data_IF_993996676066
#
_entry.id   IF_993996676066
#
_cell.length_a   1.000
_cell.length_b   1.000
_cell.length_c   1.000
_cell.angle_alpha   90.00
_cell.angle_beta   90.00
_cell.angle_gamma   90.00
#
_symmetry.space_group_name_H-M   'P 1'
#
loop_
_entity.id
_entity.type
_entity.pdbx_description
1 polymer ?
#
# COMPACT_ATOMS: atom_id res chain seq x y z
N UNK A 1 -11.59 29.45 -0.14
CA UNK A 1 -12.83 29.08 1.54
C UNK A 1 -12.85 27.52 1.17
N UNK A 2 -12.03 26.96 2.02
CA UNK A 2 -11.67 25.11 1.56
C UNK A 2 -12.85 24.66 2.89
N UNK A 3 -13.89 24.50 2.12
CA UNK A 3 -14.92 23.68 2.61
C UNK A 3 -14.34 22.02 2.99
N UNK A 4 -15.25 21.26 4.36
CA UNK A 4 -14.86 20.49 4.32
C UNK A 4 -15.23 19.12 3.70
N UNK A 5 -14.87 18.34 3.30
CA UNK A 5 -14.88 17.36 2.31
C UNK A 5 -15.94 15.97 3.04
N UNK A 6 -17.51 16.05 2.74
CA UNK A 6 -18.19 14.71 2.77
C UNK A 6 -17.56 13.49 2.38
N UNK A 7 -17.72 12.64 3.69
CA UNK A 7 -17.51 11.21 3.23
C UNK A 7 -18.24 10.23 3.55
N UNK A 8 -18.49 8.92 2.35
CA UNK A 8 -19.31 7.84 2.70
C UNK A 8 -18.51 6.36 1.69
N UNK A 9 -18.70 5.86 3.00
CA UNK A 9 -18.21 4.36 2.39
C UNK A 9 -19.10 3.30 2.92
N UNK A 10 -19.16 2.16 2.28
CA UNK A 10 -19.72 1.06 2.61
C UNK A 10 -19.23 0.38 3.72
N UNK A 11 -19.88 -0.36 5.18
CA UNK A 11 -19.70 -0.83 6.18
C UNK A 11 -17.99 -2.16 5.67
N UNK A 12 -18.40 -2.87 4.46
CA UNK A 12 -17.18 -2.75 4.29
C UNK A 12 -15.66 -2.39 3.84
N UNK A 13 -15.81 -1.13 3.82
CA UNK A 13 -14.52 -0.29 2.83
C UNK A 13 -14.72 0.58 4.16
N UNK A 14 -15.54 0.35 4.90
CA UNK A 14 -15.10 1.38 6.90
C UNK A 14 -13.98 0.46 7.33
N UNK A 15 -14.42 -0.65 7.46
CA UNK A 15 -13.65 -1.77 8.14
C UNK A 15 -12.08 -1.67 7.86
N UNK A 16 -12.15 -2.50 6.01
CA UNK A 16 -10.86 -2.48 5.34
C UNK A 16 -9.80 -1.02 5.23
N UNK A 17 -10.64 -0.45 5.63
CA UNK A 17 -9.42 0.69 5.77
C UNK A 17 -9.24 2.18 7.30
N UNK A 18 -10.42 1.51 8.27
CA UNK A 18 -10.19 1.60 9.09
C UNK A 18 -10.75 3.38 8.87
N UNK A 19 -11.77 3.72 8.15
CA UNK A 19 -12.15 5.07 7.81
C UNK A 19 -12.74 5.91 8.74
N UNK A 20 -13.34 5.18 9.67
CA UNK A 20 -13.99 5.79 11.22
C UNK A 20 -12.89 6.40 11.99
N UNK A 21 -11.92 5.71 12.39
CA UNK A 21 -10.55 6.26 13.04
C UNK A 21 -9.70 7.39 12.30
N UNK A 22 -9.54 7.08 10.63
CA UNK A 22 -9.13 8.01 9.74
C UNK A 22 -9.88 9.31 9.46
N UNK A 23 -11.09 9.53 9.41
CA UNK A 23 -11.74 10.30 9.38
C UNK A 23 -11.96 11.41 10.65
N UNK A 24 -11.74 10.51 11.77
CA UNK A 24 -12.07 11.16 13.48
C UNK A 24 -10.31 11.60 13.56
N UNK A 25 -9.28 11.60 13.05
CA UNK A 25 -8.14 11.53 12.73
C UNK A 25 -7.42 12.91 12.34
N UNK A 26 -8.63 13.37 11.19
CA UNK A 26 -8.41 14.76 10.42
C UNK A 26 -9.70 15.72 10.11
N UNK A 27 -10.43 16.10 11.02
CA UNK A 27 -11.69 16.55 11.63
C UNK A 27 -11.86 17.94 10.93
N UNK A 28 -10.73 18.35 10.72
CA UNK A 28 -10.57 20.13 10.18
C UNK A 28 -11.21 20.01 8.10
N UNK A 29 -10.64 18.11 8.07
CA UNK A 29 -10.68 18.44 6.69
C UNK A 29 -11.97 17.10 6.00
N UNK A 30 -12.32 15.87 6.89
CA UNK A 30 -12.92 15.10 6.28
C UNK A 30 -14.54 15.10 7.36
N UNK A 31 -15.63 14.74 6.64
CA UNK A 31 -16.50 14.46 8.06
C UNK A 31 -17.20 13.37 6.99
N UNK A 32 -18.01 12.94 8.28
CA UNK A 32 -19.40 11.80 8.13
C UNK A 32 -20.29 12.62 6.51
N UNK A 33 -20.85 11.94 5.85
CA UNK A 33 -21.59 12.71 4.95
C UNK A 33 -23.20 12.04 5.66
N UNK A 34 -24.40 12.59 5.50
CA UNK A 34 -24.92 13.14 6.40
C UNK A 34 -25.89 11.57 5.51
N UNK A 35 -27.12 11.14 6.50
CA UNK A 35 -27.49 9.75 5.71
C UNK A 35 -28.01 9.59 4.94
N UNK A 36 -28.83 11.27 4.52
CA UNK A 36 -29.54 10.85 3.28
C UNK A 36 -28.96 11.67 1.57
N UNK A 37 -27.24 11.68 1.95
CA UNK A 37 -26.65 12.10 1.04
C UNK A 37 -25.53 11.20 0.85
N UNK A 38 -25.47 9.86 1.06
CA UNK A 38 -24.52 8.73 0.62
C UNK A 38 -24.31 8.60 -0.67
N UNK A 39 -25.07 8.80 -1.75
CA UNK A 39 -24.69 8.76 -2.76
C UNK A 39 -24.04 10.29 -3.74
N UNK A 40 -23.98 11.65 -2.53
CA UNK A 40 -23.44 12.56 -3.21
C UNK A 40 -22.68 12.96 -2.23
N UNK A 41 -21.64 12.62 -1.63
CA UNK A 41 -20.54 12.74 -0.54
C UNK A 41 -19.43 13.10 -1.87
N UNK A 42 -18.41 14.18 -1.24
CA UNK A 42 -17.50 14.70 -2.03
C UNK A 42 -16.11 13.48 -2.50
N UNK A 43 -16.28 12.32 -1.22
CA UNK A 43 -15.75 11.28 -1.52
C UNK A 43 -16.26 10.15 -0.70
N UNK A 44 -16.07 8.64 -1.58
CA UNK A 44 -16.26 7.66 -1.57
C UNK A 44 -15.07 6.67 -1.20
N UNK A 45 -15.52 6.06 -0.58
CA UNK A 45 -14.60 5.19 0.15
C UNK A 45 -14.88 3.62 -0.48
N UNK A 46 -14.31 2.60 -1.27
CA UNK A 46 -14.72 1.98 -2.05
C UNK A 46 -13.84 0.36 -1.66
N UNK A 47 -14.50 -0.66 -1.28
CA UNK A 47 -13.92 -2.06 -0.68
C UNK A 47 -13.14 -2.25 -1.72
N UNK A 48 -11.83 -2.60 -1.32
CA UNK A 48 -10.84 -2.95 -2.49
C UNK A 48 -10.72 -4.72 -2.77
N UNK A 49 -12.27 -5.43 -2.65
CA UNK A 49 -12.98 -6.50 -3.01
C UNK A 49 -12.89 -6.99 -4.61
N UNK A 50 -12.86 -7.90 -5.04
CA UNK A 50 -13.41 -8.29 -6.74
C UNK A 50 -14.59 -7.62 -7.03
N UNK A 51 -14.22 -6.69 -8.53
CA UNK A 51 -14.78 -5.59 -8.98
C UNK A 51 -14.90 -4.43 -8.27
N UNK A 52 -13.62 -3.56 -7.27
CA UNK A 52 -13.57 -2.44 -6.97
C UNK A 52 -13.25 -1.50 -8.66
N UNK A 53 -12.92 -2.13 -9.33
CA UNK A 53 -12.45 -0.80 -10.32
C UNK A 53 -13.95 -0.69 -10.59
N UNK A 54 -14.36 -0.96 -10.96
CA UNK A 54 -15.98 -1.12 -11.68
C UNK A 54 -16.88 -0.36 -11.00
N UNK A 55 -16.84 -0.57 -9.34
CA UNK A 55 -17.73 0.32 -8.22
C UNK A 55 -16.98 1.45 -8.40
N UNK A 56 -15.49 1.58 -8.23
CA UNK A 56 -14.89 3.12 -8.38
C UNK A 56 -15.14 4.21 -9.96
N UNK A 57 -15.33 3.33 -10.84
CA UNK A 57 -16.16 4.11 -12.11
C UNK A 57 -17.17 4.15 -11.91
N UNK A 58 -18.35 3.71 -11.42
CA UNK A 58 -19.81 4.42 -11.04
C UNK A 58 -19.48 5.45 -10.18
N UNK A 59 -18.46 5.68 -9.59
CA UNK A 59 -18.24 6.65 -7.92
C UNK A 59 -17.91 7.83 -9.28
N UNK A 60 -17.29 7.86 -10.02
CA UNK A 60 -16.59 8.35 -10.38
C UNK A 60 -17.45 9.54 -11.40
N UNK A 61 -18.52 8.32 -12.36
CA UNK A 61 -19.30 8.88 -13.02
C UNK A 61 -20.83 9.41 -12.00
N UNK A 62 -20.52 9.64 -11.30
CA UNK A 62 -21.69 9.76 -10.26
C UNK A 62 -20.82 11.23 -9.66
N UNK A 63 -20.05 11.54 -10.24
CA UNK A 63 -19.50 12.98 -10.05
C UNK A 63 -18.51 13.25 -8.43
N UNK A 64 -18.15 12.22 -7.70
CA UNK A 64 -17.23 12.12 -6.94
C UNK A 64 -15.90 12.97 -7.17
N UNK A 65 -15.35 13.89 -6.25
CA UNK A 65 -14.19 14.65 -6.39
C UNK A 65 -13.23 13.73 -5.97
N UNK A 66 -13.32 12.64 -5.06
CA UNK A 66 -11.85 11.88 -4.82
C UNK A 66 -12.31 10.36 -4.28
N UNK A 67 -12.07 9.53 -4.37
CA UNK A 67 -12.29 8.11 -4.38
C UNK A 67 -10.66 7.16 -3.48
N UNK A 68 -11.06 7.18 -2.38
CA UNK A 68 -10.48 5.98 -1.51
C UNK A 68 -10.45 4.61 -1.88
N UNK A 69 -9.73 3.56 -2.34
CA UNK A 69 -9.93 2.31 -2.16
C UNK A 69 -9.01 1.57 -1.18
N UNK A 70 -10.09 1.26 -0.31
CA UNK A 70 -9.70 0.23 0.88
C UNK A 70 -8.89 -1.11 0.97
N UNK A 71 -7.89 -0.88 0.81
CA UNK A 71 -7.19 -1.80 0.29
C UNK A 71 -7.29 -3.39 -1.03
N UNK A 72 -6.71 -2.32 -1.96
CA UNK A 72 -7.66 -3.10 -3.36
C UNK A 72 -7.17 -4.69 -3.45
N UNK A 73 -7.44 -5.79 -3.85
CA UNK A 73 -7.11 -7.01 -4.38
C UNK A 73 -6.56 -6.37 -5.86
N UNK A 74 -5.21 -7.08 -6.83
CA UNK A 74 -5.09 -6.38 -7.83
C UNK A 74 -6.12 -7.39 -8.67
N UNK A 75 -6.38 -5.68 -10.12
CA UNK A 75 -7.52 -5.65 -10.63
C UNK A 75 -6.65 -5.08 -12.03
N UNK A 76 -7.46 -4.62 -13.10
CA UNK A 76 -7.00 -3.75 -14.50
C UNK A 76 -7.90 -2.33 -13.99
N UNK A 77 -6.63 -1.40 -13.87
CA UNK A 77 -7.02 -0.36 -13.14
C UNK A 77 -7.41 1.29 -14.38
N UNK A 78 -6.67 -0.03 -15.91
CA UNK A 78 -6.58 1.25 -17.03
C UNK A 78 -7.69 2.09 -17.27
N UNK A 79 -9.20 1.16 -17.66
CA UNK A 79 -10.02 1.94 -17.80
C UNK A 79 -10.64 3.15 -16.43
N UNK A 80 -10.68 2.59 -15.59
CA UNK A 80 -10.75 3.67 -14.20
C UNK A 80 -9.81 4.77 -14.44
N UNK A 81 -8.42 4.39 -14.64
CA UNK A 81 -7.98 5.58 -14.62
C UNK A 81 -7.64 6.60 -15.73
N UNK A 82 -8.16 6.19 -16.65
CA UNK A 82 -9.02 7.11 -17.95
C UNK A 82 -10.66 8.45 -17.65
N UNK A 83 -11.13 6.84 -17.15
CA UNK A 83 -12.00 7.66 -16.27
C UNK A 83 -12.14 8.78 -15.22
N UNK A 84 -11.06 8.88 -13.95
CA UNK A 84 -10.84 9.70 -13.48
C UNK A 84 -10.54 10.92 -13.65
N UNK A 85 -9.40 10.67 -14.76
CA UNK A 85 -8.53 11.69 -15.64
C UNK A 85 -9.82 12.52 -16.01
N UNK A 86 -11.04 11.80 -16.96
CA UNK A 86 -11.17 12.93 -17.52
C UNK A 86 -12.61 13.46 -17.13
N UNK A 87 -12.58 13.09 -15.58
CA UNK A 87 -13.63 13.91 -14.47
C UNK A 87 -12.84 14.87 -13.70
N UNK A 88 -11.63 14.70 -13.58
CA UNK A 88 -10.81 15.22 -12.65
C UNK A 88 -10.82 14.45 -11.25
N UNK A 89 -10.85 13.48 -11.12
CA UNK A 89 -11.69 13.11 -9.85
C UNK A 89 -9.78 12.10 -9.64
N UNK A 90 -9.47 13.00 -7.98
CA UNK A 90 -8.61 12.06 -7.22
C UNK A 90 -8.72 10.57 -6.50
N UNK A 91 -7.66 9.41 -6.95
CA UNK A 91 -8.23 7.93 -6.81
C UNK A 91 -6.66 7.72 -5.88
N UNK A 92 -6.91 7.65 -4.61
CA UNK A 92 -5.86 6.76 -3.91
C UNK A 92 -6.04 5.78 -3.67
N UNK A 93 -4.86 4.54 -3.27
CA UNK A 93 -4.98 3.39 -2.97
C UNK A 93 -4.74 3.62 -1.46
N UNK A 94 -5.67 2.67 -0.50
CA UNK A 94 -5.32 2.46 0.61
C UNK A 94 -4.62 1.35 0.71
N UNK A 95 -2.95 1.14 0.55
CA UNK A 95 -2.61 -0.34 0.53
C UNK A 95 -2.35 -0.43 2.51
N UNK A 96 -2.29 -1.68 2.75
CA UNK A 96 -2.41 -1.90 4.12
C UNK A 96 -0.60 -1.75 4.52
N UNK A 97 0.19 -1.96 3.56
CA UNK A 97 1.85 -1.67 3.98
C UNK A 97 2.50 -0.65 2.78
N UNK A 98 1.80 -0.87 2.06
CA UNK A 98 2.68 0.10 0.45
C UNK A 98 2.14 1.71 1.08
N UNK A 99 1.39 1.76 1.36
CA UNK A 99 1.38 3.59 1.80
C UNK A 99 1.42 3.69 3.07
N UNK A 100 2.43 3.32 3.95
CA UNK A 100 3.19 3.92 4.92
C UNK A 100 4.13 4.94 4.76
N UNK A 101 4.46 5.76 5.73
CA UNK A 101 5.12 7.11 4.89
C UNK A 101 6.36 6.62 5.19
N UNK A 102 6.68 5.24 5.84
CA UNK A 102 8.49 4.74 6.25
C UNK A 102 8.66 3.93 4.51
N UNK A 103 7.87 3.77 3.89
CA UNK A 103 8.31 2.88 2.41
C UNK A 103 8.60 4.20 1.83
N UNK A 104 7.89 5.29 1.39
CA UNK A 104 7.44 6.17 0.19
C UNK A 104 7.16 7.63 1.44
N UNK A 105 8.15 8.26 1.35
CA UNK A 105 7.82 9.83 1.96
C UNK A 105 7.24 10.79 0.55
N UNK A 106 6.32 11.41 1.62
CA UNK A 106 5.40 12.68 0.70
C UNK A 106 6.46 14.06 0.70
N UNK A 107 8.18 13.70 0.72
CA UNK A 107 8.80 14.96 0.60
C UNK A 107 10.14 14.35 0.45
N UNK A 108 11.22 15.28 0.82
CA UNK A 108 12.76 15.26 0.36
C UNK A 108 13.47 14.28 1.96
N UNK A 109 12.70 13.92 2.84
CA UNK A 109 12.88 13.06 3.96
C UNK A 109 13.25 11.51 3.51
N UNK A 110 14.21 10.99 4.37
CA UNK A 110 14.87 9.41 4.07
C UNK A 110 13.95 8.67 4.44
N UNK A 111 14.12 7.48 3.02
CA UNK A 111 12.93 6.36 3.53
C UNK A 111 13.40 5.67 3.56
N UNK A 112 12.79 4.16 3.30
CA UNK A 112 13.00 2.91 3.01
C UNK A 112 13.38 2.76 1.26
N UNK A 113 12.36 3.18 0.56
CA UNK A 113 12.44 3.33 -0.93
C UNK A 113 13.98 3.78 -1.21
N UNK A 114 14.76 4.93 -1.03
CA UNK A 114 15.50 5.52 -1.20
C UNK A 114 17.00 4.46 -0.57
N UNK A 115 16.63 4.03 0.65
CA UNK A 115 17.83 3.27 0.97
C UNK A 115 17.99 2.01 0.45
N UNK A 116 16.62 1.41 0.77
CA UNK A 116 17.05 -0.02 -0.24
C UNK A 116 17.35 0.10 -1.81
N UNK A 117 17.02 1.27 -2.71
CA UNK A 117 17.83 1.60 -3.70
C UNK A 117 18.67 2.13 -4.26
N UNK A 118 19.61 2.98 -3.25
CA UNK A 118 20.89 2.93 -3.21
C UNK A 118 21.80 1.96 -2.42
N UNK A 119 21.07 0.63 -2.39
CA UNK A 119 22.07 -0.22 -1.74
C UNK A 119 21.44 -1.90 -2.90
N UNK A 120 20.67 -1.70 -3.97
CA UNK A 120 20.26 -2.28 -4.52
C UNK A 120 21.36 -3.12 -5.55
N UNK A 121 22.20 -2.14 -6.05
CA UNK A 121 23.41 -2.66 -7.05
C UNK A 121 24.44 -3.50 -6.38
N UNK A 122 24.71 -3.43 -4.86
CA UNK A 122 25.64 -4.25 -4.42
C UNK A 122 24.53 -5.45 -3.77
N UNK A 123 23.17 -5.81 -4.00
CA UNK A 123 22.61 -6.08 -3.21
C UNK A 123 23.10 -7.80 -4.05
N UNK A 124 23.19 -8.56 -2.38
CA UNK A 124 23.40 -10.19 -2.51
C UNK A 124 22.39 -11.08 -2.07
N UNK A 125 21.12 -10.27 -1.42
CA UNK A 125 20.15 -10.96 -0.92
C UNK A 125 18.76 -10.33 -0.80
N UNK A 126 17.70 -10.38 -1.21
CA UNK A 126 16.39 -9.64 -0.74
C UNK A 126 15.87 -11.03 0.28
N UNK A 127 15.68 -11.05 1.73
CA UNK A 127 14.37 -11.86 2.19
C UNK A 127 13.34 -10.65 2.79
N UNK A 128 12.11 -11.51 2.92
CA UNK A 128 10.87 -10.69 3.37
C UNK A 128 9.98 -11.78 3.31
N UNK A 129 9.17 -11.55 5.06
CA UNK A 129 8.20 -12.05 5.87
C UNK A 129 7.15 -11.19 6.10
N UNK A 130 5.99 -11.28 5.49
CA UNK A 130 4.63 -11.04 5.77
C UNK A 130 4.41 -11.82 6.83
N UNK A 131 3.64 -11.64 7.86
CA UNK A 131 2.73 -12.19 9.13
C UNK A 131 1.16 -11.16 9.35
N UNK A 132 0.20 -12.31 9.08
CA UNK A 132 -0.83 -12.23 9.80
C UNK A 132 -1.90 -12.98 10.45
N UNK A 133 -2.96 -13.06 10.57
CA UNK A 133 -3.68 -13.84 11.52
C UNK A 133 -4.49 -15.15 10.91
N UNK A 134 -4.22 -16.18 11.28
CA UNK A 134 -5.07 -17.20 10.86
C UNK A 134 -6.62 -17.10 10.11
N UNK A 135 -6.64 -17.21 8.73
CA UNK A 135 -7.96 -17.22 8.12
C UNK A 135 -8.39 -15.95 7.21
N UNK A 136 -6.97 -15.38 7.28
CA UNK A 136 -6.93 -14.46 6.35
C UNK A 136 -6.66 -15.01 4.68
N UNK A 137 -7.14 -14.19 3.92
CA UNK A 137 -7.00 -15.50 2.40
C UNK A 137 -4.99 -15.29 1.89
N UNK A 138 -4.78 -16.23 1.93
CA UNK A 138 -3.00 -16.00 1.52
C UNK A 138 -3.28 -15.26 0.21
N UNK A 139 -3.51 -15.70 -0.68
CA UNK A 139 -3.58 -14.31 -2.12
C UNK A 139 -3.60 -12.99 -1.57
N UNK A 140 -4.65 -12.94 -0.84
CA UNK A 140 -4.48 -11.14 -0.56
C UNK A 140 -3.45 -10.61 0.43
N UNK A 141 -3.18 -11.63 1.23
CA UNK A 141 -1.83 -11.19 1.60
C UNK A 141 -0.59 -10.98 1.17
N UNK A 142 -0.12 -12.09 -0.06
CA UNK A 142 0.34 -11.98 -1.44
C UNK A 142 0.31 -10.80 -1.77
N UNK A 143 -0.98 -10.37 -2.26
CA UNK A 143 -0.93 -8.52 -2.71
C UNK A 143 -0.53 -7.66 -2.54
N UNK A 144 -1.21 -7.75 -0.65
CA UNK A 144 -0.22 -6.62 0.16
C UNK A 144 1.42 -6.39 0.04
N UNK A 145 1.66 -7.63 0.42
CA UNK A 145 3.22 -8.01 0.84
C UNK A 145 3.67 -7.72 -1.12
N UNK A 146 3.66 -8.02 -1.70
CA UNK A 146 4.03 -7.56 -2.88
C UNK A 146 4.02 -6.20 -2.88
N UNK A 147 3.12 -5.35 -3.04
CA UNK A 147 2.50 -4.64 -3.19
C UNK A 147 3.66 -3.60 -1.91
N UNK A 148 3.98 -3.93 -0.94
CA UNK A 148 4.83 -3.23 -0.23
C UNK A 148 6.84 -3.21 -0.69
N UNK A 149 6.99 -4.96 -1.34
CA UNK A 149 7.83 -4.93 -1.66
C UNK A 149 8.48 -4.08 -3.04
N UNK A 150 7.27 -4.05 -3.92
CA UNK A 150 7.46 -3.38 -5.54
C UNK A 150 7.83 -1.69 -4.71
N UNK A 151 7.21 -0.91 -3.95
CA UNK A 151 7.02 0.06 -3.53
C UNK A 151 8.62 0.30 -2.42
N UNK A 152 9.18 0.00 -2.41
CA UNK A 152 10.63 -0.06 -2.42
C UNK A 152 11.68 -0.69 -3.44
N UNK A 153 11.61 -1.44 -4.10
CA UNK A 153 12.19 -2.26 -5.24
C UNK A 153 12.06 -1.84 -6.33
N UNK A 154 11.00 -1.17 -6.58
CA UNK A 154 10.52 -1.14 -8.02
C UNK A 154 10.10 -2.00 -9.08
N UNK A 155 11.14 -2.81 -9.64
CA UNK A 155 10.86 -4.02 -10.36
C UNK A 155 11.14 -5.32 -9.09
N UNK A 156 10.81 -6.72 -9.63
CA UNK A 156 11.12 -7.61 -9.53
C UNK A 156 10.74 -8.88 -10.85
N UNK A 157 12.24 -9.41 -10.84
CA UNK A 157 11.90 -9.91 -12.09
C UNK A 157 11.94 -11.76 -11.84
N UNK A 158 11.50 -12.42 -12.91
CA UNK A 158 11.27 -13.67 -12.72
C UNK A 158 10.14 -14.48 -11.40
N UNK A 159 9.79 -13.51 -11.22
CA UNK A 159 8.75 -14.06 -10.05
C UNK A 159 8.16 -15.36 -9.85
N UNK A 160 8.01 -15.97 -9.27
CA UNK A 160 7.38 -18.05 -8.92
C UNK A 160 6.73 -18.03 -7.57
N UNK A 161 5.08 -18.68 -7.46
CA UNK A 161 4.79 -18.98 -6.32
C UNK A 161 5.49 -20.60 -6.41
N UNK A 162 6.43 -20.85 -4.99
CA UNK A 162 7.16 -22.18 -5.06
C UNK A 162 6.14 -22.86 -4.22
N UNK A 163 4.97 -21.85 -3.22
CA UNK A 163 4.22 -22.58 -2.46
C UNK A 163 3.14 -22.11 -2.11
N UNK A 164 1.74 -22.48 -1.64
CA UNK A 164 0.77 -21.98 -1.46
C UNK A 164 -0.53 -22.96 -0.44
N UNK A 165 -0.92 -22.41 0.52
CA UNK A 165 -1.56 -23.49 0.93
C UNK A 165 -2.21 -22.19 2.35
N UNK A 166 -3.20 -23.17 3.02
CA UNK A 166 -3.99 -22.35 3.89
C UNK A 166 -2.47 -22.18 5.43
N UNK A 167 -1.31 -22.34 5.39
CA UNK A 167 -0.49 -21.93 6.51
C UNK A 167 0.19 -21.02 5.63
N UNK A 168 0.20 -20.35 4.25
CA UNK A 168 0.60 -19.16 4.17
C UNK A 168 1.11 -19.44 2.49
N UNK A 169 2.22 -18.54 1.66
CA UNK A 169 2.82 -18.79 0.70
C UNK A 169 4.49 -18.55 0.86
N UNK A 170 5.26 -19.03 -0.35
CA UNK A 170 6.49 -18.97 -0.55
C UNK A 170 6.54 -18.48 -2.19
N UNK A 171 7.04 -17.36 -2.10
CA UNK A 171 7.52 -16.86 -3.63
C UNK A 171 9.02 -16.21 -3.66
N UNK A 172 9.50 -16.50 -5.04
CA UNK A 172 11.22 -16.65 -5.36
C UNK A 172 10.64 -15.73 -6.48
N UNK A 173 12.49 -15.05 -6.76
CA UNK A 173 12.69 -14.40 -8.07
C UNK A 173 13.82 -13.96 -7.88
N UNK A 174 14.18 -12.51 -8.62
CA UNK A 174 15.50 -11.75 -8.66
C UNK A 174 15.31 -10.45 -8.42
N UNK A 175 15.91 -9.61 -8.13
CA UNK A 175 16.40 -8.30 -8.16
C UNK A 175 16.95 -7.80 -9.18
N UNK A 176 16.58 -6.56 -9.79
CA UNK A 176 17.17 -5.76 -10.93
C UNK A 176 18.91 -6.02 -10.94
N UNK A 177 19.65 -6.36 -9.82
CA UNK A 177 20.89 -6.78 -10.10
C UNK A 177 21.25 -8.15 -10.24
N UNK A 178 20.12 -9.19 -10.29
CA UNK A 178 20.03 -10.49 -11.01
C UNK A 178 20.12 -11.18 -9.56
N UNK A 179 20.27 -10.48 -8.46
CA UNK A 179 20.32 -11.04 -6.94
C UNK A 179 19.29 -11.52 -6.46
N UNK A 180 19.00 -13.03 -5.68
CA UNK A 180 17.97 -13.75 -5.64
C UNK A 180 16.87 -12.60 -4.07
N UNK A 181 15.82 -12.93 -4.92
CA UNK A 181 15.42 -12.50 -3.54
C UNK A 181 13.96 -13.46 -2.81
N UNK A 182 13.57 -13.33 -1.94
CA UNK A 182 12.80 -14.79 -1.33
C UNK A 182 11.49 -14.02 -0.34
N UNK A 183 9.92 -14.35 -0.87
CA UNK A 183 9.03 -13.66 0.26
C UNK A 183 8.03 -14.89 0.84
N UNK A 184 8.11 -14.62 1.90
CA UNK A 184 7.32 -15.93 2.42
C UNK A 184 6.25 -14.65 3.08
N UNK A 185 4.90 -15.65 3.43
CA UNK A 185 3.16 -15.20 3.95
C UNK A 185 3.22 -16.51 4.82
N UNK A 186 3.13 -15.97 6.34
CA UNK A 186 2.98 -16.91 7.26
C UNK A 186 1.63 -16.30 8.00
N UNK A 187 0.46 -17.06 7.89
CA UNK A 187 -0.68 -17.22 8.61
C UNK A 187 -0.54 -18.07 10.40
N UNK A 188 -0.16 -17.21 11.18
CA UNK A 188 0.03 -17.03 12.31
C UNK A 188 -0.30 -16.18 13.28
N UNK A 189 -0.52 -16.83 14.88
CA UNK A 189 -0.84 -15.61 15.68
C UNK A 189 0.14 -15.70 16.66
N UNK A 190 1.70 -16.41 16.37
CA UNK A 190 2.43 -16.41 17.29
C UNK A 190 3.40 -15.07 17.31
N UNK A 191 2.94 -13.99 16.31
CA UNK A 191 3.67 -12.64 16.24
C UNK A 191 2.60 -11.52 16.08
N UNK A 192 3.04 -10.73 15.70
CA UNK A 192 1.83 -9.51 15.53
C UNK A 192 1.70 -9.08 14.06
N UNK A 193 0.84 -8.92 13.78
CA UNK A 193 1.00 -9.08 11.96
C UNK A 193 1.87 -7.66 11.50
N UNK A 194 2.46 -7.56 10.67
CA UNK A 194 3.08 -7.02 9.70
C UNK A 194 4.10 -7.59 8.50
N UNK A 195 5.24 -6.78 8.46
CA UNK A 195 6.20 -7.21 7.35
C UNK A 195 7.28 -6.59 7.79
N UNK A 196 8.80 -7.88 7.59
CA UNK A 196 10.31 -7.52 7.85
C UNK A 196 10.60 -7.67 5.98
N UNK A 197 11.18 -6.59 5.78
CA UNK A 197 11.96 -6.61 4.30
C UNK A 197 13.24 -6.37 5.39
N UNK A 198 14.01 -7.29 4.62
CA UNK A 198 15.66 -7.37 4.54
C UNK A 198 16.42 -7.41 3.44
N UNK A 199 17.39 -6.62 3.02
CA UNK A 199 18.39 -6.53 2.17
C UNK A 199 19.52 -6.77 2.53
N UNK A 200 19.96 -7.31 2.18
CA UNK A 200 21.79 -7.92 2.25
C UNK A 200 22.65 -7.44 1.26
N UNK A 201 23.81 -6.48 1.95
CA UNK A 201 24.69 -6.82 0.77
C UNK A 201 26.09 -7.11 1.31
N UNK A 202 27.46 -6.77 0.91
CA UNK A 202 28.34 -7.33 1.09
C UNK A 202 29.17 -6.87 2.26
N UNK A 203 28.67 -5.61 2.80
CA UNK A 203 29.04 -4.89 4.13
C UNK A 203 28.03 -4.29 4.84
N UNK A 204 27.21 -4.55 4.77
CA UNK A 204 26.05 -4.15 5.45
C UNK A 204 24.74 -4.60 5.00
N UNK A 205 23.77 -3.68 4.80
CA UNK A 205 21.85 -3.87 4.70
C UNK A 205 21.13 -2.66 4.44
N UNK A 206 19.53 -3.13 4.27
CA UNK A 206 18.87 -2.72 5.30
C UNK A 206 17.51 -3.37 5.91
N UNK A 207 17.00 -2.76 6.74
CA UNK A 207 16.36 -3.73 7.21
C UNK A 207 14.76 -2.41 7.82
N UNK A 208 14.08 -3.44 7.17
CA UNK A 208 12.29 -2.61 7.26
C UNK A 208 11.39 -3.32 7.61
N UNK A 209 10.73 -2.71 9.03
CA UNK A 209 9.76 -3.32 10.02
C UNK A 209 8.50 -3.23 9.54
N UNK A 210 7.17 -3.20 9.01
CA UNK A 210 6.09 -2.22 9.04
C UNK A 210 5.05 -3.10 9.53
N UNK A 211 4.66 -2.59 10.95
CA UNK A 211 3.78 -3.01 11.86
C UNK A 211 2.34 -2.77 10.86
N UNK A 212 1.07 -4.32 11.58
CA UNK A 212 -0.41 -3.31 10.94
C UNK A 212 -0.54 -2.38 11.13
N UNK A 213 -1.40 -1.85 10.18
CA UNK A 213 -1.84 -0.23 10.20
C UNK A 213 -2.64 0.16 11.32
N UNK A 214 -3.34 -1.00 12.02
CA UNK A 214 -4.11 -0.91 13.37
C UNK A 214 -3.32 -0.69 14.27
N UNK A 215 -2.19 -1.59 14.25
CA UNK A 215 -1.16 -1.33 15.36
C UNK A 215 -0.96 0.32 15.59
N UNK A 216 -0.70 0.85 16.67
CA UNK A 216 -0.44 1.97 17.41
C UNK A 216 1.28 1.68 17.20
N UNK A 217 1.48 1.35 16.37
CA UNK A 217 3.14 1.07 16.42
C UNK A 217 3.82 1.52 15.11
N UNK A 218 5.01 2.63 15.16
CA UNK A 218 5.57 2.96 14.08
C UNK A 218 6.45 2.01 13.06
N UNK A 219 6.24 2.36 11.86
CA UNK A 219 7.48 1.60 11.22
C UNK A 219 9.10 1.67 11.45
N UNK A 220 10.09 1.17 11.03
CA UNK A 220 11.56 1.03 11.67
C UNK A 220 12.51 0.57 10.19
N UNK A 221 13.09 2.00 10.06
CA UNK A 221 13.82 1.43 8.91
C UNK A 221 15.25 1.97 9.20
N UNK A 222 16.43 0.82 9.67
CA UNK A 222 17.49 0.51 9.87
C UNK A 222 18.53 0.37 8.06
N UNK A 223 19.60 1.22 8.20
CA UNK A 223 20.62 1.06 7.27
C UNK A 223 21.88 0.97 8.15
N UNK A 224 22.98 -0.25 7.50
CA UNK A 224 23.73 -0.93 8.16
C UNK A 224 24.99 -0.50 7.18
N UNK A 225 25.68 -0.41 7.77
CA UNK A 225 27.22 -0.09 6.55
C UNK A 225 28.55 0.05 7.37
N UNK A 226 29.37 0.86 6.85
CA UNK A 226 30.86 0.76 7.24
C UNK A 226 30.91 1.06 8.66
N UNK A 227 30.13 2.17 8.85
CA UNK A 227 30.17 3.82 10.23
C UNK A 227 28.94 2.84 11.12
N UNK A 228 28.49 1.81 10.77
CA UNK A 228 27.56 1.07 12.37
C UNK A 228 26.22 1.44 11.08
N UNK A 229 25.12 1.08 12.17
CA UNK A 229 23.67 0.95 11.95
C UNK A 229 22.73 2.17 12.02
N UNK A 230 22.43 3.05 11.27
CA UNK A 230 21.40 4.14 11.24
C UNK A 230 20.19 3.69 11.60
N UNK A 231 19.27 4.49 12.28
CA UNK A 231 17.77 4.29 12.32
C UNK A 231 17.28 5.58 11.69
N UNK A 232 16.38 5.50 10.62
CA UNK A 232 15.83 6.86 9.80
C UNK A 232 14.81 6.89 10.82
N UNK A 233 14.38 8.46 10.57
CA UNK A 233 13.33 9.24 11.18
C UNK A 233 12.15 8.20 11.35
N UNK A 234 11.63 7.87 12.68
CA UNK A 234 10.62 6.82 12.98
C UNK A 234 9.27 7.71 13.02
N UNK A 235 8.44 7.58 12.03
CA UNK A 235 7.16 8.34 12.05
C UNK A 235 5.21 7.54 12.23
N UNK A 236 5.06 8.18 13.34
CA UNK A 236 4.44 7.21 13.94
C UNK A 236 2.54 8.56 13.33
N UNK A 237 2.54 7.34 12.03
CA UNK A 237 1.94 7.72 11.01
C UNK A 237 1.26 6.39 10.60
N UNK A 238 -0.13 5.97 10.65
CA UNK A 238 -0.70 4.65 9.95
C UNK A 238 -0.63 4.75 8.42
N UNK A 239 -0.65 3.59 7.77
CA UNK A 239 -0.95 3.89 6.19
C UNK A 239 -1.87 4.00 5.77
N UNK A 240 -3.36 3.95 6.42
CA UNK A 240 -4.46 4.29 6.52
C UNK A 240 -4.31 6.35 6.40
N UNK A 241 -3.94 6.66 7.51
CA UNK A 241 -3.68 8.27 7.34
C UNK A 241 -2.94 8.56 6.58
N UNK A 242 -1.87 8.10 6.03
CA UNK A 242 -0.89 8.91 5.32
C UNK A 242 -1.91 8.92 3.91
N UNK A 243 -2.53 7.83 3.30
CA UNK A 243 -3.54 7.32 2.66
C UNK A 243 -4.46 8.84 2.25
N UNK A 244 -5.07 8.90 3.45
CA UNK A 244 -6.23 10.32 3.84
C UNK A 244 -5.22 11.25 3.39
N UNK A 245 -3.93 11.62 3.66
CA UNK A 245 -3.64 12.92 4.02
C UNK A 245 -3.26 13.50 2.40
N UNK A 246 -2.36 12.19 1.51
CA UNK A 246 -2.09 12.42 0.13
C UNK A 246 -3.80 12.71 -0.25
N UNK A 247 -4.31 12.08 -0.08
CA UNK A 247 -5.90 12.79 -1.12
C UNK A 247 -5.93 14.26 -0.95
N UNK A 248 -6.63 14.75 0.74
CA UNK A 248 -6.02 15.86 1.11
C UNK A 248 -5.91 16.80 0.20
N UNK A 249 -4.34 16.44 0.39
CA UNK A 249 -3.19 17.23 -0.46
C UNK A 249 -3.79 17.49 -2.39
N UNK A 250 -3.76 16.52 -2.72
CA UNK A 250 -4.14 15.98 -4.20
C UNK A 250 -5.93 17.31 -4.20
N UNK A 251 -6.80 16.82 -3.60
CA UNK A 251 -7.82 17.49 -3.89
C UNK A 251 -7.52 19.34 -2.98
N UNK A 252 -6.63 19.52 -2.57
CA UNK A 252 -6.47 20.67 -2.36
C UNK A 252 -5.62 21.44 -3.32
N UNK A 253 -4.78 20.90 -3.83
CA UNK A 253 -3.53 21.39 -5.21
C UNK A 253 -4.72 21.11 -6.42
N UNK A 254 -5.66 20.19 -6.89
CA UNK A 254 -6.44 20.34 -7.89
C UNK A 254 -5.45 19.21 -8.69
N UNK A 255 -4.63 18.28 -8.41
CA UNK A 255 -3.80 17.32 -8.93
C UNK A 255 -4.23 15.85 -8.65
N UNK A 256 -3.46 14.86 -9.18
CA UNK A 256 -4.00 13.53 -9.27
C UNK A 256 -2.87 12.75 -8.98
N UNK A 257 -2.99 11.52 -8.13
CA UNK A 257 -2.25 10.96 -7.82
C UNK A 257 -1.91 9.74 -8.56
N UNK A 258 -0.47 8.85 -8.74
CA UNK A 258 -0.51 8.05 -9.60
C UNK A 258 -0.46 6.99 -9.42
N UNK A 259 -0.74 6.46 -8.11
CA UNK A 259 -1.39 5.48 -7.56
C UNK A 259 -1.94 4.37 -8.52
N UNK A 260 -2.69 4.90 -9.53
CA UNK A 260 -3.42 3.35 -9.97
C UNK A 260 -2.37 3.38 -11.29
N UNK A 261 -0.92 3.87 -11.83
CA UNK A 261 0.08 3.34 -12.43
C UNK A 261 1.09 2.64 -11.71
N UNK A 262 0.96 3.13 -10.69
CA UNK A 262 2.14 2.21 -9.88
C UNK A 262 1.31 0.79 -9.04
N UNK A 263 -0.02 0.85 -9.20
CA UNK A 263 -1.01 -0.22 -8.98
C UNK A 263 -1.13 -1.22 -10.13
N UNK A 264 -0.67 -0.67 -11.44
CA UNK A 264 -0.36 -2.15 -12.84
C UNK A 264 0.41 -2.41 -12.82
N UNK A 265 1.52 -2.08 -12.23
CA UNK A 265 2.69 -2.89 -12.21
C UNK A 265 2.32 -4.21 -10.93
N UNK A 266 1.84 -3.89 -9.82
CA UNK A 266 1.14 -5.29 -8.93
C UNK A 266 0.64 -6.12 -9.68
N UNK A 267 -0.29 -5.77 -10.44
CA UNK A 267 -1.65 -6.40 -11.38
C UNK A 267 -0.70 -7.18 -12.15
N UNK A 268 0.13 -6.59 -12.93
CA UNK A 268 1.02 -7.51 -14.29
C UNK A 268 1.89 -8.84 -13.39
N UNK A 269 2.43 -7.91 -12.39
CA UNK A 269 3.39 -8.81 -11.64
C UNK A 269 2.10 -10.10 -11.12
N UNK A 270 0.88 -10.19 -10.62
CA UNK A 270 -0.13 -11.37 -10.22
C UNK A 270 -0.86 -11.93 -11.24
N UNK A 271 -0.41 -11.53 -12.13
CA UNK A 271 -1.12 -12.04 -13.60
C UNK A 271 0.07 -13.35 -14.35
N UNK A 272 1.06 -13.00 -13.94
CA UNK A 272 2.26 -13.51 -13.72
C UNK A 272 2.57 -14.82 -13.26
N UNK A 273 2.05 -14.92 -11.83
CA UNK A 273 2.00 -15.53 -11.19
C UNK A 273 0.73 -16.20 -11.04
N UNK A 274 -0.04 -15.79 -11.87
CA UNK A 274 -1.64 -16.66 -11.82
C UNK A 274 -1.33 -17.84 -13.72
N UNK A 275 -0.33 -17.55 -13.96
CA UNK A 275 -0.38 -18.72 -14.95
C UNK A 275 0.61 -19.62 -15.24
N UNK A 276 1.11 -20.17 -14.03
CA UNK A 276 2.10 -20.59 -13.32
C UNK A 276 1.71 -21.75 -12.42
#
# INVERSE_FOLDING_TARGET
MSGQYTVSASPTAREAGSVTQTVASLPATFAPAAKNLHSTADVLVVAGEPGWTDEARRAVAAGARGIVVANPVPEDTRELAAAADAAGTAVVLDLRWASNPALVAEGDGPDARDAVRSALGTASLLDSVAATAPGTDPRRLLGEHLAALLAVTGTLDGVSLLRSDAMGYAVAGRLANGAPFTAQGVLTTACPAGVDIRLYTADGGVAVQLPDPNAAWPAEVRVTGAHGELLLPTLYESAHRSAWRRLKDHLGAGTRPDDLAGFARLTDLYATLADT
#
